data_IF_253083548287
#
_entry.id   IF_253083548287
#
_cell.length_a   1.000
_cell.length_b   1.000
_cell.length_c   1.000
_cell.angle_alpha   90.00
_cell.angle_beta   90.00
_cell.angle_gamma   90.00
#
_symmetry.space_group_name_H-M   'P 1'
#
loop_
_entity.id
_entity.type
_entity.pdbx_description
1 polymer ?
#
# COMPACT_ATOMS: atom_id res chain seq x y z
N UNK A 1 -31.45 -12.39 12.78
CA UNK A 1 -31.29 -12.71 11.67
C UNK A 1 -31.36 -11.82 10.65
N UNK A 2 -30.36 -10.92 10.80
CA UNK A 2 -30.37 -9.57 9.40
C UNK A 2 -30.36 -10.36 8.10
N UNK A 3 -31.09 -10.48 7.12
CA UNK A 3 -30.89 -10.50 5.79
C UNK A 3 -30.18 -9.66 5.23
N UNK A 4 -28.76 -9.81 4.65
CA UNK A 4 -27.62 -8.90 3.97
C UNK A 4 -28.99 -8.50 2.29
N UNK A 5 -29.79 -7.48 2.68
CA UNK A 5 -30.28 -6.81 0.70
C UNK A 5 -29.42 -6.58 0.14
N UNK A 6 -29.53 -7.82 -0.76
CA UNK A 6 -28.87 -7.48 -2.07
C UNK A 6 -28.88 -6.32 -2.85
N UNK A 7 -28.10 -5.23 -3.53
CA UNK A 7 -28.23 -4.29 -4.05
C UNK A 7 -28.41 -4.58 -5.46
N UNK A 8 -30.09 -3.89 -6.00
CA UNK A 8 -30.37 -3.99 -7.28
C UNK A 8 -29.38 -3.29 -8.28
N UNK A 9 -28.79 -4.29 -9.06
CA UNK A 9 -27.94 -3.57 -9.85
C UNK A 9 -28.88 -3.09 -11.14
N UNK A 10 -28.57 -2.29 -11.35
CA UNK A 10 -29.18 -1.50 -12.73
C UNK A 10 -28.57 -2.09 -14.20
N UNK A 11 -30.05 -2.07 -14.83
CA UNK A 11 -29.66 -2.88 -16.57
C UNK A 11 -28.11 -2.67 -17.34
N UNK A 12 -27.96 -1.17 -16.94
CA UNK A 12 -27.12 -0.48 -17.68
C UNK A 12 -25.59 -0.88 -16.75
N UNK A 13 -25.62 -1.28 -15.41
CA UNK A 13 -24.79 -2.18 -14.93
C UNK A 13 -24.27 -3.56 -14.77
N UNK A 14 -25.57 -3.85 -15.17
CA UNK A 14 -25.84 -5.63 -15.85
C UNK A 14 -25.13 -5.73 -17.47
N UNK A 15 -25.66 -4.81 -18.13
CA UNK A 15 -24.78 -4.62 -19.64
C UNK A 15 -23.34 -4.55 -19.55
N UNK A 16 -22.89 -3.81 -18.83
CA UNK A 16 -21.54 -3.59 -19.10
C UNK A 16 -20.53 -4.40 -18.45
N UNK A 17 -20.78 -5.50 -17.29
CA UNK A 17 -20.73 -6.81 -16.18
C UNK A 17 -20.78 -7.88 -17.03
N UNK A 18 -22.09 -7.78 -18.25
CA UNK A 18 -21.81 -8.73 -19.62
C UNK A 18 -21.38 -9.20 -20.11
N UNK A 19 -20.77 -7.53 -20.85
CA UNK A 19 -19.37 -7.22 -21.82
C UNK A 19 -18.66 -7.93 -21.34
N UNK A 20 -18.22 -7.12 -20.08
CA UNK A 20 -17.15 -7.50 -19.56
C UNK A 20 -16.43 -9.08 -19.33
N UNK A 21 -17.51 -10.00 -19.18
CA UNK A 21 -17.63 -11.49 -18.67
C UNK A 21 -17.42 -12.15 -20.24
N UNK A 22 -18.19 -11.70 -21.15
CA UNK A 22 -17.78 -12.10 -22.85
C UNK A 22 -16.33 -11.44 -23.27
N UNK A 23 -16.27 -10.41 -23.20
CA UNK A 23 -14.35 -9.97 -23.28
C UNK A 23 -13.50 -11.29 -23.32
N UNK A 24 -13.17 -11.79 -21.66
CA UNK A 24 -12.56 -12.29 -20.83
C UNK A 24 -12.72 -13.62 -20.85
N UNK A 25 -13.77 -14.00 -21.50
CA UNK A 25 -14.11 -15.58 -21.58
C UNK A 25 -13.50 -15.95 -23.00
N UNK A 26 -13.51 -14.69 -24.28
CA UNK A 26 -13.29 -14.24 -25.22
C UNK A 26 -11.34 -14.62 -25.54
N UNK A 27 -10.88 -13.86 -23.91
CA UNK A 27 -9.19 -14.22 -23.69
C UNK A 27 -9.00 -15.66 -23.36
N UNK A 28 -9.27 -16.48 -22.84
CA UNK A 28 -9.55 -17.64 -22.49
C UNK A 28 -8.00 -18.83 -23.12
N UNK A 29 -8.06 -18.38 -24.18
CA UNK A 29 -6.93 -19.02 -24.58
C UNK A 29 -5.84 -17.95 -25.55
N UNK A 30 -5.77 -16.85 -25.14
CA UNK A 30 -5.02 -16.18 -25.59
C UNK A 30 -3.38 -16.14 -24.30
N UNK A 31 -2.78 -16.88 -24.46
CA UNK A 31 -1.35 -16.34 -23.77
C UNK A 31 -0.95 -15.22 -24.13
N UNK A 32 -0.35 -14.13 -22.86
CA UNK A 32 0.22 -13.38 -23.21
C UNK A 32 1.58 -13.40 -23.11
N UNK A 33 2.23 -12.48 -24.18
CA UNK A 33 3.44 -12.29 -23.75
C UNK A 33 4.17 -12.10 -22.40
N UNK A 34 5.67 -12.72 -21.91
CA UNK A 34 6.15 -12.68 -21.17
C UNK A 34 5.79 -10.78 -20.32
N UNK A 35 6.29 -9.89 -21.57
CA UNK A 35 6.07 -8.51 -21.71
C UNK A 35 4.67 -8.24 -20.75
N UNK A 36 3.50 -8.51 -21.97
CA UNK A 36 2.07 -8.02 -21.78
C UNK A 36 1.93 -8.65 -20.63
N UNK A 37 2.31 -9.48 -19.99
CA UNK A 37 1.52 -10.24 -18.89
C UNK A 37 2.06 -8.94 -17.95
N UNK A 38 3.34 -8.84 -17.92
CA UNK A 38 3.92 -8.01 -16.85
C UNK A 38 3.41 -6.40 -16.79
N UNK A 39 3.40 -5.99 -17.79
CA UNK A 39 2.95 -4.35 -18.32
C UNK A 39 1.05 -4.77 -17.36
N UNK A 40 0.25 -5.83 -17.94
CA UNK A 40 -0.99 -5.71 -16.97
C UNK A 40 -0.81 -6.19 -15.78
N UNK A 41 0.14 -7.37 -14.77
CA UNK A 41 0.22 -6.87 -13.65
C UNK A 41 0.48 -5.70 -13.24
N UNK A 42 1.34 -4.85 -13.83
CA UNK A 42 1.89 -3.51 -13.26
C UNK A 42 0.63 -2.67 -13.48
N UNK A 43 -0.64 -2.89 -14.04
CA UNK A 43 -1.80 -1.59 -14.11
C UNK A 43 -2.58 -2.24 -12.93
N UNK A 44 -2.51 -3.58 -12.64
CA UNK A 44 -3.17 -4.25 -11.14
C UNK A 44 -2.69 -3.72 -10.50
N UNK A 45 -1.44 -3.37 -9.80
CA UNK A 45 -1.03 -3.10 -9.00
C UNK A 45 -0.89 -1.57 -8.51
N UNK A 46 -1.40 -0.88 -9.38
CA UNK A 46 -1.49 0.63 -9.27
C UNK A 46 -2.70 0.99 -8.40
N UNK A 47 -2.27 1.56 -7.20
CA UNK A 47 -3.64 2.51 -6.44
C UNK A 47 -4.70 3.15 -7.28
N UNK A 48 -5.87 2.29 -7.34
CA UNK A 48 -7.16 2.87 -7.69
C UNK A 48 -8.00 3.32 -6.91
N UNK A 49 -7.47 4.94 -6.46
CA UNK A 49 -8.34 5.92 -5.68
C UNK A 49 -9.02 6.92 -6.57
N UNK A 50 -10.07 7.21 -6.87
CA UNK A 50 -10.61 8.63 -7.49
C UNK A 50 -9.81 9.87 -7.28
N UNK A 51 -9.16 10.40 -6.26
CA UNK A 51 -9.03 11.36 -6.22
C UNK A 51 -7.15 11.73 -5.82
N UNK A 52 -6.56 9.95 -6.24
CA UNK A 52 -5.48 9.57 -6.63
C UNK A 52 -5.21 10.09 -8.01
N UNK A 53 -6.27 10.04 -9.26
CA UNK A 53 -6.49 9.91 -10.66
C UNK A 53 -5.70 11.17 -11.03
N UNK A 54 -5.13 11.12 -11.69
CA UNK A 54 -3.91 11.75 -12.41
C UNK A 54 -2.72 12.69 -11.46
N UNK A 55 -2.71 12.29 -10.45
CA UNK A 55 -1.40 11.91 -9.43
C UNK A 55 -0.47 11.55 -9.26
N UNK A 56 -0.63 10.06 -9.50
CA UNK A 56 0.03 8.86 -9.40
C UNK A 56 1.05 8.51 -11.17
N UNK A 57 2.25 9.07 -11.06
CA UNK A 57 3.14 9.05 -12.40
C UNK A 57 4.02 7.52 -11.81
N UNK A 58 5.27 7.86 -12.27
CA UNK A 58 6.49 6.80 -11.76
C UNK A 58 5.74 5.53 -9.85
N UNK A 59 5.29 4.64 -10.13
CA UNK A 59 5.21 3.88 -9.04
C UNK A 59 5.52 2.60 -9.30
N UNK A 60 6.08 2.29 -7.99
CA UNK A 60 6.51 1.10 -7.23
C UNK A 60 5.71 -0.15 -7.60
N UNK A 61 6.18 -1.19 -7.81
CA UNK A 61 5.58 -2.47 -6.91
C UNK A 61 5.04 -2.18 -5.42
N UNK A 62 4.23 -2.55 -4.96
CA UNK A 62 3.52 -2.44 -3.58
C UNK A 62 4.10 -3.47 -2.77
N UNK A 63 4.31 -3.26 -1.58
CA UNK A 63 5.06 -4.16 -0.81
C UNK A 63 4.05 -3.88 0.63
N UNK A 64 4.31 -5.41 1.56
CA UNK A 64 3.60 -5.59 2.81
C UNK A 64 4.29 -5.05 3.87
N UNK A 65 3.88 -4.74 5.08
CA UNK A 65 4.57 -4.69 6.33
C UNK A 65 3.67 -5.37 7.71
N UNK A 66 3.90 -6.02 8.05
CA UNK A 66 2.92 -6.10 9.79
C UNK A 66 3.75 -5.41 10.63
N UNK A 67 2.10 -4.75 11.17
CA UNK A 67 3.22 -3.32 12.70
C UNK A 67 3.37 -4.27 13.43
N UNK A 68 4.14 -3.86 14.15
CA UNK A 68 5.33 -3.37 15.65
C UNK A 68 4.77 -3.18 16.41
N UNK A 69 5.26 -3.29 17.78
CA UNK A 69 4.84 -2.00 18.98
C UNK A 69 5.21 -0.90 18.37
N UNK A 70 6.60 -1.10 17.97
CA UNK A 70 7.09 0.23 18.17
C UNK A 70 6.87 0.96 16.72
N UNK A 71 5.96 0.47 15.68
CA UNK A 71 5.43 1.20 14.70
C UNK A 71 3.89 2.02 15.12
N UNK A 72 3.04 1.97 16.32
CA UNK A 72 2.23 2.53 17.09
C UNK A 72 2.68 2.93 18.20
N UNK A 73 3.54 2.73 18.58
CA UNK A 73 4.23 3.38 19.80
C UNK A 73 4.58 4.80 19.87
N UNK A 74 3.02 5.77 20.78
CA UNK A 74 3.44 7.13 20.13
C UNK A 74 4.65 7.67 21.08
N UNK A 75 5.28 7.34 21.59
CA UNK A 75 6.57 7.91 22.75
C UNK A 75 7.48 8.04 21.41
N UNK A 76 7.70 7.09 20.13
CA UNK A 76 8.13 6.84 18.86
C UNK A 76 8.02 7.85 17.74
N UNK A 77 6.49 7.58 17.60
CA UNK A 77 6.27 8.43 16.52
C UNK A 77 6.59 8.03 15.10
N UNK A 78 6.59 6.73 14.52
CA UNK A 78 7.40 6.19 13.23
C UNK A 78 6.67 4.83 12.91
N UNK A 79 6.95 4.69 11.77
CA UNK A 79 6.77 3.63 10.80
C UNK A 79 8.14 3.37 10.48
N UNK A 80 8.60 2.25 11.24
CA UNK A 80 9.60 1.37 10.40
C UNK A 80 9.70 0.57 8.76
N UNK A 81 10.57 1.11 7.73
CA UNK A 81 10.33 0.18 6.61
C UNK A 81 11.72 -0.55 6.38
N UNK A 82 11.43 -1.88 6.29
CA UNK A 82 12.32 -2.73 5.36
C UNK A 82 13.66 -2.79 4.87
N UNK A 83 15.00 -2.64 4.94
CA UNK A 83 15.68 -2.03 4.03
C UNK A 83 15.51 -2.83 2.60
N UNK A 84 15.03 -4.03 2.26
CA UNK A 84 15.17 -3.99 1.24
C UNK A 84 13.82 -3.64 0.09
N UNK A 85 12.85 -3.44 0.94
CA UNK A 85 12.04 -2.66 0.49
C UNK A 85 11.63 -1.33 0.18
N UNK A 86 12.56 -1.20 1.13
CA UNK A 86 12.93 0.70 0.24
C UNK A 86 14.27 0.37 -0.58
N UNK A 87 15.03 -0.16 -0.84
CA UNK A 87 15.95 -0.60 -2.32
C UNK A 87 15.09 -0.44 -3.21
N UNK A 88 14.31 -1.70 -3.38
CA UNK A 88 13.44 -1.76 -4.35
C UNK A 88 12.04 -1.16 -4.48
N UNK A 89 11.72 -0.27 -3.68
CA UNK A 89 10.83 0.83 -3.93
C UNK A 89 10.66 2.19 -4.39
N UNK A 90 11.56 2.09 -2.93
CA UNK A 90 11.82 3.86 -2.61
C UNK A 90 13.02 4.33 -3.40
N UNK A 91 14.41 3.76 -3.15
CA UNK A 91 15.46 4.49 -3.82
C UNK A 91 15.66 4.40 -5.18
N UNK A 92 14.17 3.47 -6.08
CA UNK A 92 14.79 3.89 -7.84
C UNK A 92 14.12 5.15 -8.27
N UNK A 93 13.02 5.66 -7.38
CA UNK A 93 12.02 6.83 -7.39
C UNK A 93 13.07 8.05 -6.65
N UNK A 94 14.06 7.79 -6.34
CA UNK A 94 14.69 9.29 -6.18
C UNK A 94 15.53 9.60 -6.75
N UNK A 95 15.27 11.11 -6.76
CA UNK A 95 16.12 12.13 -7.56
C UNK A 95 17.60 12.51 -6.92
N UNK A 96 18.46 12.84 -7.74
CA UNK A 96 19.70 12.97 -7.16
C UNK A 96 19.82 13.75 -6.03
N UNK A 97 19.21 15.21 -6.11
CA UNK A 97 19.04 16.01 -5.07
C UNK A 97 18.26 15.11 -3.53
N UNK A 98 17.90 14.52 -3.56
CA UNK A 98 17.10 13.84 -2.02
C UNK A 98 17.70 12.99 -1.50
N UNK A 99 18.07 13.26 -0.52
CA UNK A 99 19.29 12.82 -0.04
C UNK A 99 18.53 12.07 1.72
N UNK A 100 18.45 11.08 1.90
CA UNK A 100 17.23 10.29 2.86
C UNK A 100 18.00 10.04 4.24
N UNK A 101 19.25 10.67 4.22
CA UNK A 101 20.01 10.96 5.76
C UNK A 101 19.24 12.30 5.64
N UNK A 102 18.85 13.68 5.32
CA UNK A 102 18.96 14.27 5.38
C UNK A 102 17.23 14.66 5.90
N UNK A 103 16.84 13.45 5.16
CA UNK A 103 15.12 13.24 5.19
C UNK A 103 14.57 14.36 4.26
N UNK A 104 13.26 13.45 3.65
CA UNK A 104 12.43 13.70 2.84
C UNK A 104 11.60 14.12 2.97
N UNK A 105 10.67 15.45 2.75
CA UNK A 105 9.49 15.71 3.12
C UNK A 105 8.28 14.95 2.08
N UNK A 106 8.02 13.86 2.24
CA UNK A 106 6.62 13.41 1.58
C UNK A 106 5.11 13.55 1.80
N UNK A 107 4.07 12.96 1.04
CA UNK A 107 2.84 13.05 1.26
C UNK A 107 2.55 11.54 1.46
N UNK A 108 1.52 10.83 2.22
CA UNK A 108 1.07 9.72 2.28
C UNK A 108 0.20 9.73 2.49
N UNK A 109 -0.88 9.03 1.34
CA UNK A 109 -2.33 8.80 1.26
C UNK A 109 -2.65 7.62 1.50
N UNK A 110 -3.98 7.71 2.12
CA UNK A 110 -5.16 7.09 2.89
C UNK A 110 -5.73 6.25 1.53
N UNK A 111 -6.62 5.02 1.82
CA UNK A 111 -7.69 4.41 1.19
C UNK A 111 -8.80 5.23 0.89
N UNK A 112 -8.72 6.49 1.26
CA UNK A 112 -9.71 7.22 1.21
C UNK A 112 -9.89 8.96 0.65
N UNK A 113 -7.66 8.72 -0.02
CA UNK A 113 -7.05 9.64 -0.44
C UNK A 113 -6.80 11.00 0.61
N UNK A 114 -7.57 11.08 1.61
CA UNK A 114 -6.45 11.61 2.91
C UNK A 114 -5.40 11.88 3.11
N UNK A 115 -5.00 13.24 2.51
CA UNK A 115 -3.35 13.34 2.87
C UNK A 115 -2.70 13.41 4.37
N UNK A 116 -1.96 12.95 4.52
CA UNK A 116 -0.79 12.95 5.59
C UNK A 116 0.58 14.09 5.38
N UNK A 117 0.99 14.66 5.66
CA UNK A 117 2.19 15.20 5.56
C UNK A 117 3.47 14.00 6.44
N UNK A 118 4.31 14.08 6.08
CA UNK A 118 5.08 12.72 6.80
C UNK A 118 6.47 13.21 6.19
N UNK A 119 7.62 13.34 7.01
CA UNK A 119 9.39 12.77 6.64
C UNK A 119 9.80 11.54 6.39
N UNK A 120 10.32 11.07 5.40
CA UNK A 120 10.76 10.18 4.91
C UNK A 120 12.12 9.51 4.80
N UNK A 121 13.20 9.47 6.22
CA UNK A 121 14.40 9.50 6.18
C UNK A 121 15.25 8.24 6.97
N UNK A 122 16.20 8.49 6.86
CA UNK A 122 17.41 7.35 7.70
C UNK A 122 17.94 7.79 9.06
N UNK A 123 16.78 6.89 9.80
CA UNK A 123 17.06 6.89 11.39
C UNK A 123 18.19 6.21 12.21
N UNK A 124 19.02 6.91 12.83
CA UNK A 124 20.34 6.10 13.24
C UNK A 124 21.08 5.62 12.69
N UNK A 125 21.19 5.69 11.23
CA UNK A 125 22.31 5.20 10.43
C UNK A 125 21.71 3.42 9.72
N UNK A 126 20.37 3.37 10.50
CA UNK A 126 20.73 1.90 10.34
C UNK A 126 18.55 1.25 10.02
N UNK A 127 17.55 2.77 10.04
CA UNK A 127 16.59 1.94 10.16
C UNK A 127 15.82 3.29 9.37
N UNK A 128 14.98 2.61 7.52
CA UNK A 128 14.17 4.07 7.19
C UNK A 128 13.31 3.76 7.86
N UNK A 129 12.56 5.48 8.41
CA UNK A 129 11.32 5.19 8.72
C UNK A 129 10.45 6.74 8.44
N UNK A 130 8.77 6.39 8.50
CA UNK A 130 7.75 7.54 8.11
C UNK A 130 7.76 8.10 9.53
N UNK A 131 7.99 9.80 9.52
CA UNK A 131 7.33 10.14 11.18
C UNK A 131 7.17 11.53 11.13
N UNK A 132 6.41 12.21 11.77
CA UNK A 132 5.72 13.62 11.89
C UNK A 132 4.78 13.00 12.01
N UNK A 133 3.58 12.93 10.32
CA UNK A 133 2.45 12.49 10.32
C UNK A 133 1.65 11.04 11.10
N UNK A 134 2.70 10.23 11.18
CA UNK A 134 2.22 8.99 11.60
C UNK A 134 1.34 8.75 12.67
N UNK A 135 1.74 9.24 13.49
CA UNK A 135 0.86 9.30 14.72
C UNK A 135 -0.54 9.75 14.41
N UNK A 136 -0.99 10.16 13.79
CA UNK A 136 -2.40 11.38 12.92
C UNK A 136 -2.44 9.90 12.68
N UNK A 137 -2.05 9.29 11.27
CA UNK A 137 -2.52 8.18 10.40
C UNK A 137 -2.85 6.77 11.29
N UNK A 138 -2.17 6.70 12.17
CA UNK A 138 -2.21 5.24 13.02
C UNK A 138 -3.45 5.73 13.70
N UNK A 139 -3.54 6.72 14.07
CA UNK A 139 -4.95 6.83 15.45
C UNK A 139 -6.38 7.13 14.36
N UNK A 140 -6.16 7.66 13.51
CA UNK A 140 -7.40 7.71 12.01
C UNK A 140 -7.32 6.41 11.37
N UNK A 141 -6.85 5.42 11.51
CA UNK A 141 -7.21 3.85 11.29
C UNK A 141 -7.22 3.26 12.17
N UNK A 142 -7.24 3.34 13.19
CA UNK A 142 -7.22 2.77 14.65
C UNK A 142 -6.35 1.35 14.52
N UNK A 143 -4.95 1.92 14.16
CA UNK A 143 -4.08 1.04 14.07
C UNK A 143 -3.36 -0.19 15.18
N UNK A 144 -3.44 -1.56 14.73
CA UNK A 144 -2.82 -2.00 16.18
C UNK A 144 -1.67 -3.01 15.75
N UNK A 145 -0.66 -3.02 16.81
CA UNK A 145 0.51 -3.92 16.32
C UNK A 145 0.10 -5.29 16.46
N UNK A 146 0.74 -6.03 15.42
CA UNK A 146 0.75 -7.46 15.11
C UNK A 146 -0.66 -7.93 14.54
N UNK A 147 -1.33 -7.23 14.43
CA UNK A 147 -2.59 -7.13 14.26
C UNK A 147 -3.11 -6.93 12.61
N UNK A 148 -2.32 -5.83 12.39
CA UNK A 148 -2.41 -4.88 11.22
C UNK A 148 -1.24 -5.23 10.74
N UNK A 149 -1.72 -5.13 9.17
CA UNK A 149 -0.93 -5.40 7.83
C UNK A 149 -0.94 -4.26 6.91
N UNK A 150 0.29 -3.47 6.70
CA UNK A 150 0.11 -2.36 5.82
C UNK A 150 0.48 -2.71 4.79
N UNK A 151 -0.03 -2.36 3.58
CA UNK A 151 0.29 -2.57 2.24
C UNK A 151 0.79 -1.32 1.65
N UNK A 152 1.66 -0.74 0.88
CA UNK A 152 2.51 0.44 0.57
C UNK A 152 2.51 0.32 -0.84
N UNK A 153 2.92 1.38 -1.37
CA UNK A 153 3.50 1.50 -2.97
C UNK A 153 3.74 3.34 -2.38
N UNK A 154 4.91 3.39 -3.48
CA UNK A 154 5.77 4.48 -3.47
C UNK A 154 5.66 4.95 -5.02
N UNK A 155 5.21 6.22 -4.97
CA UNK A 155 5.37 6.87 -6.51
C UNK A 155 5.43 8.41 -6.35
N UNK A 156 5.89 9.28 -7.73
CA UNK A 156 6.28 10.30 -7.90
C UNK A 156 4.90 10.92 -8.12
N UNK A 157 4.73 12.14 -7.48
CA UNK A 157 3.09 13.09 -8.02
C UNK A 157 3.61 13.40 -9.58
N UNK A 158 2.71 13.16 -9.97
CA UNK A 158 2.82 13.51 -11.67
C UNK A 158 3.12 15.17 -11.95
N UNK A 159 2.22 16.17 -11.54
CA UNK A 159 2.20 17.78 -11.35
C UNK A 159 4.07 18.28 -10.15
N UNK A 160 3.73 17.77 -9.30
CA UNK A 160 5.02 18.47 -8.67
C UNK A 160 6.51 17.72 -8.64
N UNK A 161 6.22 16.44 -8.78
CA UNK A 161 7.55 15.33 -8.90
C UNK A 161 7.93 15.08 -7.47
N UNK A 162 6.96 15.32 -6.27
CA UNK A 162 7.30 15.04 -5.03
C UNK A 162 7.02 13.48 -4.64
N UNK A 163 7.94 12.63 -3.88
CA UNK A 163 7.70 11.82 -3.36
C UNK A 163 6.42 11.25 -2.49
N UNK A 164 5.61 10.67 -3.00
CA UNK A 164 4.39 10.29 -2.10
C UNK A 164 4.61 8.81 -2.24
N UNK A 165 3.92 8.40 -0.83
CA UNK A 165 3.22 7.11 -0.78
C UNK A 165 2.15 6.78 -0.50
N UNK A 166 1.36 6.05 -0.96
CA UNK A 166 0.05 5.10 -0.92
C UNK A 166 -0.02 3.85 0.42
N UNK A 167 -1.17 4.04 0.92
CA UNK A 167 -1.15 3.15 2.26
C UNK A 167 -2.52 2.75 2.47
N UNK A 168 -2.62 1.42 2.45
CA UNK A 168 -3.77 0.70 2.72
C UNK A 168 -3.41 -0.34 3.88
N UNK A 169 -4.40 -0.45 4.83
CA UNK A 169 -4.58 -1.27 6.23
C UNK A 169 -4.98 -2.73 5.84
N UNK A 170 -4.94 -4.07 6.58
CA UNK A 170 -6.00 -4.73 6.63
C UNK A 170 -5.59 -5.74 7.92
N UNK A 171 -6.68 -6.15 8.95
CA UNK A 171 -6.75 -6.66 9.62
C UNK A 171 -7.15 -8.23 9.78
N UNK A 172 -6.44 -9.27 10.51
CA UNK A 172 -6.36 -10.51 10.78
C UNK A 172 -7.15 -10.50 11.94
N UNK A 173 -8.52 -11.08 11.67
CA UNK A 173 -9.59 -11.21 12.69
C UNK A 173 -8.73 -12.26 13.91
N UNK A 174 -7.89 -13.16 13.81
CA UNK A 174 -7.24 -14.12 14.70
C UNK A 174 -5.66 -14.36 14.86
N UNK A 175 -5.58 -13.60 15.87
CA UNK A 175 -4.14 -13.92 16.41
C UNK A 175 -3.80 -14.87 17.42
N UNK A 176 -3.79 -16.37 17.00
CA UNK A 176 -3.79 -17.29 17.92
C UNK A 176 -2.13 -17.82 18.26
N UNK A 177 -0.98 -17.34 19.34
CA UNK A 177 -0.03 -17.86 19.29
C UNK A 177 0.39 -19.45 18.92
N UNK A 178 1.12 -19.31 17.49
CA UNK A 178 2.00 -20.53 17.51
C UNK A 178 2.11 -21.52 18.94
N UNK A 179 1.23 -22.16 19.18
CA UNK A 179 1.70 -23.38 20.25
C UNK A 179 2.23 -24.18 19.31
N UNK A 180 4.07 -24.01 19.44
CA UNK A 180 4.60 -25.72 19.40
C UNK A 180 4.08 -26.90 20.12
N UNK A 181 3.08 -27.39 19.46
CA UNK A 181 3.22 -28.81 19.75
C UNK A 181 4.72 -29.27 20.13
N UNK A 182 5.27 -29.64 21.58
CA UNK A 182 6.09 -30.17 21.63
C UNK A 182 5.72 -32.04 21.49
N UNK A 183 6.25 -32.19 20.47
CA UNK A 183 6.27 -34.07 19.95
C UNK A 183 7.10 -34.54 21.15
N UNK A 184 6.84 -35.15 21.85
CA UNK A 184 7.60 -35.96 23.51
C UNK A 184 8.10 -37.23 21.83
N UNK A 185 8.78 -37.49 22.08
CA UNK A 185 9.87 -38.57 22.14
C UNK A 185 9.80 -39.48 22.81
#
# INVERSE_FOLDING_TARGET
MEQKKAKKIDHEEYKEIYGAALCISSFKHLILSPESAMNLQATIDIPRVPSLNGLIGRCSQPFEKQLTETDVNSKQCRLSINKVDVENAVMPLLKEEEDVEKGIRVKVYDANGKEYPMTFKLWAHKLHVLKEGWIEFCTDHALLAHQDFLKLWVFRNLPTQDLCFFITSRRLQEFQPIKKRRLNA
#
